data_IF_962434297078
#
_entry.id   IF_962434297078
#
_cell.length_a   1.000
_cell.length_b   1.000
_cell.length_c   1.000
_cell.angle_alpha   90.00
_cell.angle_beta   90.00
_cell.angle_gamma   90.00
#
_symmetry.space_group_name_H-M   'P 1'
#
loop_
_entity.id
_entity.type
_entity.pdbx_description
1 polymer ?
2 non-polymer ?
3 non-polymer ?
4 non-polymer ?
5 water ?
#
# COMPACT_ATOMS: atom_id res chain seq x y z
N UNK A 1 4.39 15.71 -3.38
CA UNK A 1 5.09 14.63 -2.64
C UNK A 1 4.54 14.54 -1.23
N UNK A 2 4.72 13.38 -0.60
CA UNK A 2 4.40 13.22 0.80
C UNK A 2 5.66 12.71 1.50
N UNK A 3 5.73 12.93 2.80
CA UNK A 3 6.91 12.61 3.59
C UNK A 3 6.55 11.95 4.92
N UNK A 4 7.44 11.08 5.41
CA UNK A 4 7.33 10.51 6.75
C UNK A 4 8.72 10.29 7.33
N UNK A 5 8.89 10.69 8.58
CA UNK A 5 10.16 10.58 9.29
C UNK A 5 9.99 9.64 10.47
N UNK A 6 10.80 8.59 10.51
CA UNK A 6 10.73 7.64 11.62
C UNK A 6 11.35 8.22 12.91
N UNK A 7 12.28 9.15 12.76
CA UNK A 7 12.86 9.82 13.92
C UNK A 7 11.81 10.69 14.61
N UNK A 8 11.46 10.29 15.83
CA UNK A 8 10.43 11.00 16.60
C UNK A 8 9.02 10.62 16.20
N UNK A 9 8.87 9.58 15.39
CA UNK A 9 7.55 9.13 14.93
C UNK A 9 6.71 8.60 16.08
N UNK A 10 5.42 8.89 16.05
CA UNK A 10 4.46 8.31 16.99
C UNK A 10 3.15 8.04 16.24
N UNK A 11 2.15 7.43 16.92
CA UNK A 11 0.90 7.15 16.21
C UNK A 11 0.29 8.37 15.52
N UNK A 12 0.48 9.55 16.11
CA UNK A 12 -0.04 10.78 15.54
C UNK A 12 0.66 11.19 14.24
N UNK A 13 1.99 11.27 14.25
CA UNK A 13 2.73 11.67 13.04
C UNK A 13 2.53 10.65 11.92
N UNK A 14 2.41 9.38 12.28
CA UNK A 14 2.14 8.35 11.30
C UNK A 14 0.74 8.55 10.69
N UNK A 15 -0.24 8.82 11.55
CA UNK A 15 -1.61 9.12 11.08
C UNK A 15 -1.66 10.31 10.13
N UNK A 16 -0.87 11.33 10.42
CA UNK A 16 -0.77 12.49 9.54
C UNK A 16 -0.17 12.11 8.17
N UNK A 17 0.84 11.24 8.17
CA UNK A 17 1.44 10.76 6.93
C UNK A 17 0.43 9.99 6.08
N UNK A 18 -0.33 9.10 6.71
CA UNK A 18 -1.30 8.29 5.98
C UNK A 18 -2.45 9.16 5.46
N UNK A 19 -2.83 10.18 6.23
CA UNK A 19 -3.78 11.19 5.74
C UNK A 19 -3.22 11.91 4.51
N UNK A 20 -1.97 12.34 4.58
CA UNK A 20 -1.31 13.02 3.46
C UNK A 20 -1.28 12.14 2.22
N UNK A 21 -0.95 10.86 2.42
CA UNK A 21 -0.88 9.90 1.31
C UNK A 21 -2.24 9.76 0.62
N UNK A 22 -3.28 9.50 1.39
CA UNK A 22 -4.66 9.47 0.87
C UNK A 22 -5.01 10.74 0.08
N UNK A 23 -4.73 11.89 0.68
CA UNK A 23 -5.09 13.19 0.07
C UNK A 23 -4.32 13.52 -1.18
N UNK A 24 -3.18 12.86 -1.38
CA UNK A 24 -2.39 13.06 -2.59
C UNK A 24 -2.90 12.24 -3.77
N UNK A 25 -3.81 11.31 -3.52
CA UNK A 25 -4.37 10.50 -4.59
C UNK A 25 -5.58 11.22 -5.17
N UNK A 26 -5.56 11.51 -6.48
CA UNK A 26 -6.65 12.28 -7.05
C UNK A 26 -7.91 11.45 -7.29
N UNK A 27 -9.05 12.10 -7.22
CA UNK A 27 -10.33 11.50 -7.55
C UNK A 27 -11.28 12.61 -8.01
N UNK A 28 -12.25 12.28 -8.86
CA UNK A 28 -13.28 13.26 -9.25
C UNK A 28 -14.65 12.89 -8.68
N UNK A 29 -14.72 11.77 -7.98
CA UNK A 29 -15.98 11.15 -7.57
C UNK A 29 -15.79 10.43 -6.24
N UNK A 30 -16.84 10.42 -5.42
CA UNK A 30 -16.94 9.45 -4.33
C UNK A 30 -18.09 8.50 -4.58
N UNK A 31 -17.86 7.24 -4.25
CA UNK A 31 -18.89 6.22 -4.30
C UNK A 31 -19.16 5.81 -2.87
N UNK A 32 -20.41 6.00 -2.43
CA UNK A 32 -20.80 5.83 -1.05
C UNK A 32 -19.84 6.56 -0.10
N UNK A 33 -19.46 7.77 -0.49
CA UNK A 33 -18.65 8.65 0.33
C UNK A 33 -17.16 8.25 0.44
N UNK A 34 -16.73 7.30 -0.39
CA UNK A 34 -15.33 6.85 -0.45
C UNK A 34 -14.74 7.32 -1.77
N UNK A 35 -13.57 8.00 -1.72
CA UNK A 35 -12.91 8.43 -2.94
C UNK A 35 -12.71 7.28 -3.94
N UNK A 36 -13.06 7.55 -5.20
CA UNK A 36 -12.91 6.59 -6.28
C UNK A 36 -11.67 6.95 -7.07
N UNK A 37 -10.68 6.06 -7.07
CA UNK A 37 -9.44 6.34 -7.79
C UNK A 37 -9.72 6.38 -9.29
N UNK A 38 -8.90 7.17 -10.00
CA UNK A 38 -9.14 7.42 -11.41
C UNK A 38 -8.89 6.18 -12.27
N UNK A 39 -9.58 6.09 -13.42
CA UNK A 39 -9.34 4.98 -14.35
C UNK A 39 -7.91 4.99 -14.88
N UNK A 40 -7.42 6.18 -15.21
CA UNK A 40 -6.03 6.33 -15.61
C UNK A 40 -5.57 7.77 -15.51
N UNK A 41 -4.26 7.95 -15.55
CA UNK A 41 -3.62 9.25 -15.55
C UNK A 41 -2.45 9.12 -16.50
N UNK A 42 -2.17 10.18 -17.26
CA UNK A 42 -1.12 10.11 -18.29
C UNK A 42 0.12 10.87 -17.88
N UNK A 43 1.26 10.35 -18.31
CA UNK A 43 2.54 10.97 -18.07
C UNK A 43 3.01 10.82 -16.64
N UNK A 44 3.82 11.76 -16.21
CA UNK A 44 4.46 11.71 -14.90
C UNK A 44 3.47 11.93 -13.77
N UNK A 45 2.33 12.55 -14.07
CA UNK A 45 1.27 12.78 -13.09
C UNK A 45 0.68 11.51 -12.48
N UNK A 46 0.92 10.39 -13.14
CA UNK A 46 0.49 9.09 -12.65
C UNK A 46 1.17 8.65 -11.35
N UNK A 47 2.34 9.21 -11.07
CA UNK A 47 3.19 8.73 -9.97
C UNK A 47 3.38 9.73 -8.84
N UNK A 48 3.03 9.29 -7.64
CA UNK A 48 3.30 10.04 -6.41
C UNK A 48 4.64 9.61 -5.83
N UNK A 49 5.40 10.58 -5.32
CA UNK A 49 6.66 10.29 -4.65
C UNK A 49 6.49 10.39 -3.14
N UNK A 50 6.82 9.30 -2.44
CA UNK A 50 6.86 9.32 -0.98
C UNK A 50 8.32 9.38 -0.52
N UNK A 51 8.64 10.39 0.26
CA UNK A 51 9.96 10.53 0.86
C UNK A 51 9.92 9.92 2.25
N UNK A 52 10.66 8.85 2.45
CA UNK A 52 10.69 8.18 3.75
C UNK A 52 12.08 8.25 4.34
N UNK A 53 12.14 8.62 5.62
CA UNK A 53 13.42 8.76 6.33
C UNK A 53 13.48 7.80 7.48
N UNK A 54 14.56 7.03 7.54
CA UNK A 54 14.77 6.14 8.66
C UNK A 54 15.19 6.95 9.88
N UNK A 55 15.29 6.27 11.02
CA UNK A 55 15.58 6.93 12.27
C UNK A 55 16.85 7.81 12.22
N UNK A 56 17.88 7.34 11.51
CA UNK A 56 19.12 8.10 11.34
C UNK A 56 19.06 9.17 10.27
N UNK A 57 17.90 9.31 9.64
CA UNK A 57 17.70 10.41 8.70
C UNK A 57 18.13 10.12 7.27
N UNK A 58 18.50 8.87 6.98
CA UNK A 58 18.71 8.46 5.59
C UNK A 58 17.37 8.25 4.93
N UNK A 59 17.35 8.33 3.61
CA UNK A 59 16.09 8.47 2.90
C UNK A 59 16.02 7.65 1.63
N UNK A 60 14.83 7.14 1.34
CA UNK A 60 14.50 6.61 0.03
C UNK A 60 13.26 7.35 -0.45
N UNK A 61 13.11 7.41 -1.77
CA UNK A 61 11.92 7.97 -2.38
C UNK A 61 11.22 6.85 -3.11
N UNK A 62 9.94 6.63 -2.78
CA UNK A 62 9.17 5.53 -3.31
C UNK A 62 8.16 6.07 -4.30
N UNK A 63 8.07 5.46 -5.48
CA UNK A 63 7.12 5.89 -6.52
C UNK A 63 5.86 5.05 -6.45
N UNK A 64 4.71 5.70 -6.33
CA UNK A 64 3.43 5.04 -6.20
C UNK A 64 2.49 5.45 -7.36
N UNK A 65 1.91 4.46 -8.04
CA UNK A 65 0.90 4.69 -9.07
C UNK A 65 -0.40 5.17 -8.40
N UNK A 66 -0.82 6.39 -8.71
CA UNK A 66 -1.94 7.03 -8.00
C UNK A 66 -3.32 6.48 -8.36
N UNK A 67 -3.39 5.61 -9.37
CA UNK A 67 -4.64 5.00 -9.78
C UNK A 67 -4.95 3.72 -9.01
N UNK A 68 -3.93 3.07 -8.48
CA UNK A 68 -4.11 1.80 -7.76
C UNK A 68 -3.32 1.64 -6.44
N UNK A 69 -2.55 2.66 -6.07
CA UNK A 69 -1.68 2.69 -4.89
C UNK A 69 -0.60 1.59 -4.91
N UNK A 70 -0.21 1.14 -6.10
CA UNK A 70 0.84 0.14 -6.26
C UNK A 70 2.22 0.81 -6.27
N UNK A 71 3.17 0.25 -5.53
CA UNK A 71 4.52 0.74 -5.52
C UNK A 71 5.17 0.24 -6.79
N UNK A 72 5.77 1.17 -7.53
CA UNK A 72 6.41 0.86 -8.81
C UNK A 72 7.92 0.61 -8.63
N UNK A 73 8.52 1.35 -7.71
CA UNK A 73 9.96 1.30 -7.51
C UNK A 73 10.35 2.36 -6.51
N UNK A 74 11.66 2.54 -6.33
CA UNK A 74 12.16 3.49 -5.37
C UNK A 74 13.56 3.93 -5.73
N UNK A 75 13.96 5.06 -5.15
CA UNK A 75 15.29 5.60 -5.33
C UNK A 75 16.02 5.58 -4.01
N UNK A 76 17.24 5.03 -4.04
CA UNK A 76 18.11 5.00 -2.86
C UNK A 76 19.48 5.53 -3.26
N UNK A 77 19.84 6.70 -2.73
CA UNK A 77 21.02 7.46 -3.14
C UNK A 77 21.00 7.76 -4.65
N UNK A 78 21.83 7.09 -5.45
CA UNK A 78 21.91 7.38 -6.89
C UNK A 78 21.47 6.17 -7.71
N UNK A 79 20.83 5.20 -7.06
CA UNK A 79 20.38 4.00 -7.72
C UNK A 79 18.87 3.90 -7.61
N UNK A 80 18.22 3.67 -8.75
CA UNK A 80 16.79 3.38 -8.78
C UNK A 80 16.55 1.89 -8.90
N UNK A 81 15.46 1.44 -8.32
CA UNK A 81 15.05 0.05 -8.32
C UNK A 81 13.59 -0.02 -8.72
N UNK A 82 13.26 -0.87 -9.70
CA UNK A 82 11.89 -1.05 -10.15
C UNK A 82 11.55 -2.52 -10.16
N UNK A 83 10.28 -2.82 -9.90
CA UNK A 83 9.79 -4.19 -10.00
C UNK A 83 9.91 -4.67 -11.44
N UNK A 84 10.02 -5.98 -11.58
CA UNK A 84 10.10 -6.59 -12.89
C UNK A 84 8.67 -6.85 -13.40
N UNK A 85 8.03 -5.79 -13.88
CA UNK A 85 6.66 -5.84 -14.38
C UNK A 85 6.45 -4.66 -15.34
N UNK A 86 5.55 -4.80 -16.33
CA UNK A 86 5.43 -3.72 -17.32
C UNK A 86 5.01 -2.35 -16.78
N UNK A 87 4.11 -2.33 -15.80
CA UNK A 87 3.70 -1.08 -15.16
C UNK A 87 4.89 -0.33 -14.55
N UNK A 88 5.84 -1.07 -13.95
CA UNK A 88 7.01 -0.45 -13.34
C UNK A 88 7.99 0.00 -14.40
N UNK A 89 8.14 -0.82 -15.44
CA UNK A 89 9.00 -0.47 -16.57
C UNK A 89 8.53 0.85 -17.18
N UNK A 90 7.22 1.00 -17.35
CA UNK A 90 6.65 2.25 -17.81
C UNK A 90 6.94 3.38 -16.83
N UNK A 91 6.70 3.16 -15.55
CA UNK A 91 6.99 4.18 -14.54
C UNK A 91 8.44 4.65 -14.62
N UNK A 92 9.35 3.74 -14.95
CA UNK A 92 10.78 4.09 -15.03
C UNK A 92 11.07 5.13 -16.12
N UNK A 93 10.11 5.38 -17.01
CA UNK A 93 10.25 6.41 -18.03
C UNK A 93 10.02 7.80 -17.46
N UNK A 94 9.36 7.88 -16.31
CA UNK A 94 8.96 9.16 -15.73
C UNK A 94 9.62 9.55 -14.43
N UNK A 95 9.98 8.57 -13.58
CA UNK A 95 10.56 8.91 -12.27
C UNK A 95 11.99 8.41 -12.10
N UNK A 96 12.76 9.14 -11.29
CA UNK A 96 14.13 8.80 -10.94
C UNK A 96 15.07 8.73 -12.15
N UNK A 97 14.75 9.52 -13.17
CA UNK A 97 15.53 9.53 -14.41
C UNK A 97 16.97 9.97 -14.18
N UNK A 98 17.18 10.84 -13.20
CA UNK A 98 18.52 11.32 -12.87
C UNK A 98 19.36 10.34 -12.03
N UNK A 99 18.83 9.15 -11.73
CA UNK A 99 19.63 8.13 -11.06
C UNK A 99 20.82 7.72 -11.92
N UNK A 100 21.96 7.49 -11.28
CA UNK A 100 23.17 7.07 -11.99
C UNK A 100 23.03 5.69 -12.61
N UNK A 101 22.31 4.79 -11.94
CA UNK A 101 21.99 3.50 -12.54
C UNK A 101 20.61 3.04 -12.11
N UNK A 102 20.07 2.13 -12.89
CA UNK A 102 18.75 1.59 -12.66
C UNK A 102 18.86 0.09 -12.55
N UNK A 103 18.36 -0.45 -11.44
CA UNK A 103 18.32 -1.88 -11.24
C UNK A 103 16.88 -2.35 -11.32
N UNK A 104 16.65 -3.38 -12.13
CA UNK A 104 15.35 -4.02 -12.14
C UNK A 104 15.41 -5.18 -11.16
N UNK A 105 14.53 -5.16 -10.17
CA UNK A 105 14.47 -6.22 -9.16
C UNK A 105 14.10 -7.53 -9.82
N UNK A 106 14.55 -8.66 -9.25
CA UNK A 106 14.24 -9.94 -9.87
C UNK A 106 12.90 -10.55 -9.44
N UNK A 107 11.87 -9.69 -9.30
CA UNK A 107 10.51 -10.14 -9.05
C UNK A 107 9.54 -8.99 -9.39
N UNK A 108 8.29 -9.35 -9.63
CA UNK A 108 7.23 -8.35 -9.73
C UNK A 108 6.79 -7.93 -8.33
N UNK A 109 5.84 -7.01 -8.26
CA UNK A 109 5.44 -6.43 -6.97
C UNK A 109 4.28 -7.12 -6.27
N UNK A 110 3.78 -8.22 -6.80
CA UNK A 110 2.65 -8.84 -6.15
C UNK A 110 3.07 -9.69 -4.97
N UNK A 111 2.13 -9.86 -4.05
CA UNK A 111 2.42 -10.48 -2.77
C UNK A 111 2.97 -11.89 -2.95
N UNK A 112 2.38 -12.64 -3.87
CA UNK A 112 2.84 -14.03 -4.09
C UNK A 112 4.31 -14.09 -4.48
N UNK A 113 4.71 -13.29 -5.47
CA UNK A 113 6.12 -13.27 -5.91
C UNK A 113 7.09 -12.73 -4.86
N UNK A 114 6.66 -11.70 -4.13
CA UNK A 114 7.51 -11.14 -3.08
C UNK A 114 7.72 -12.13 -1.93
N UNK A 115 6.68 -12.88 -1.61
CA UNK A 115 6.74 -13.87 -0.53
C UNK A 115 7.68 -15.03 -0.88
N UNK A 116 7.61 -15.47 -2.14
CA UNK A 116 8.54 -16.47 -2.69
C UNK A 116 9.98 -15.98 -2.57
N UNK A 117 10.23 -14.77 -3.09
CA UNK A 117 11.56 -14.16 -3.05
C UNK A 117 12.08 -14.00 -1.63
N UNK A 118 11.18 -13.62 -0.72
CA UNK A 118 11.55 -13.34 0.66
C UNK A 118 11.77 -14.62 1.47
N UNK A 119 11.19 -15.72 0.99
CA UNK A 119 11.30 -17.00 1.65
C UNK A 119 10.25 -17.21 2.74
N UNK A 120 9.24 -16.34 2.78
CA UNK A 120 8.22 -16.49 3.81
C UNK A 120 6.94 -15.70 3.50
N UNK A 121 5.80 -16.22 3.96
CA UNK A 121 4.53 -15.52 3.79
C UNK A 121 4.50 -14.33 4.71
N UNK A 122 3.69 -13.34 4.38
CA UNK A 122 3.71 -12.16 5.22
C UNK A 122 2.93 -12.35 6.53
N UNK A 123 2.22 -13.48 6.67
CA UNK A 123 1.72 -13.92 7.98
C UNK A 123 2.83 -14.01 9.04
N UNK A 124 4.06 -14.25 8.57
CA UNK A 124 5.20 -14.48 9.45
C UNK A 124 6.15 -13.29 9.56
N UNK A 125 5.84 -12.18 8.89
CA UNK A 125 6.72 -11.02 8.88
C UNK A 125 6.12 -9.94 9.77
N UNK A 126 6.79 -9.62 10.90
CA UNK A 126 6.34 -8.52 11.75
C UNK A 126 6.29 -7.19 11.01
N UNK A 127 5.24 -6.42 11.27
CA UNK A 127 5.13 -5.08 10.73
C UNK A 127 4.90 -4.11 11.88
N UNK A 128 5.04 -2.83 11.59
CA UNK A 128 5.05 -1.79 12.61
C UNK A 128 5.97 -0.68 12.17
N UNK A 129 6.09 0.36 12.99
CA UNK A 129 6.99 1.46 12.66
C UNK A 129 8.47 1.04 12.77
N UNK A 130 8.83 0.24 13.78
CA UNK A 130 10.21 -0.26 13.78
C UNK A 130 10.53 -1.10 12.55
N UNK A 131 9.60 -1.94 12.11
CA UNK A 131 9.82 -2.75 10.91
C UNK A 131 9.97 -1.85 9.68
N UNK A 132 9.25 -0.72 9.64
CA UNK A 132 9.38 0.22 8.52
C UNK A 132 10.75 0.89 8.50
N UNK A 133 11.21 1.33 9.67
CA UNK A 133 12.58 1.86 9.82
C UNK A 133 13.63 0.87 9.28
N UNK A 134 13.51 -0.41 9.66
CA UNK A 134 14.39 -1.47 9.15
C UNK A 134 14.29 -1.61 7.63
N UNK A 135 13.06 -1.54 7.13
CA UNK A 135 12.80 -1.74 5.71
C UNK A 135 13.51 -0.69 4.89
N UNK A 136 13.38 0.57 5.31
CA UNK A 136 14.04 1.69 4.66
C UNK A 136 15.55 1.46 4.64
N UNK A 137 16.09 1.07 5.79
CA UNK A 137 17.54 0.82 5.92
C UNK A 137 18.00 -0.28 4.98
N UNK A 138 17.25 -1.37 4.93
CA UNK A 138 17.56 -2.47 4.03
C UNK A 138 17.55 -2.04 2.57
N UNK A 139 16.57 -1.23 2.17
CA UNK A 139 16.43 -0.85 0.77
C UNK A 139 17.54 0.10 0.33
N UNK A 140 18.22 0.72 1.30
CA UNK A 140 19.34 1.62 0.98
C UNK A 140 20.50 0.90 0.31
N UNK A 141 20.69 -0.38 0.63
CA UNK A 141 21.77 -1.16 0.02
C UNK A 141 21.29 -2.49 -0.53
N UNK A 142 21.47 -2.60 -1.85
CA UNK A 142 20.85 -3.64 -2.62
C UNK A 142 21.15 -5.04 -2.09
N UNK A 143 20.07 -5.77 -1.82
CA UNK A 143 20.14 -7.17 -1.47
C UNK A 143 18.74 -7.67 -1.83
N UNK A 144 18.59 -8.40 -2.93
CA UNK A 144 17.24 -8.66 -3.46
C UNK A 144 16.38 -9.55 -2.57
N UNK A 145 17.01 -10.53 -1.91
CA UNK A 145 16.28 -11.35 -0.93
C UNK A 145 15.81 -10.54 0.26
N UNK A 146 16.69 -9.75 0.86
CA UNK A 146 16.32 -8.90 1.99
C UNK A 146 15.31 -7.83 1.55
N UNK A 147 15.49 -7.30 0.34
CA UNK A 147 14.59 -6.28 -0.20
C UNK A 147 13.15 -6.77 -0.35
N UNK A 148 12.96 -8.03 -0.73
CA UNK A 148 11.59 -8.57 -0.87
C UNK A 148 10.83 -8.48 0.45
N UNK A 149 11.49 -8.82 1.54
CA UNK A 149 10.88 -8.77 2.87
C UNK A 149 10.62 -7.34 3.26
N UNK A 150 11.58 -6.47 2.98
CA UNK A 150 11.44 -5.06 3.29
C UNK A 150 10.28 -4.42 2.50
N UNK A 151 10.09 -4.85 1.25
CA UNK A 151 9.02 -4.35 0.42
C UNK A 151 7.64 -4.81 0.89
N UNK A 152 7.54 -6.05 1.39
CA UNK A 152 6.31 -6.52 2.03
C UNK A 152 5.93 -5.65 3.21
N UNK A 153 6.92 -5.25 4.00
CA UNK A 153 6.68 -4.36 5.12
C UNK A 153 6.27 -2.96 4.64
N UNK A 154 6.99 -2.47 3.64
CA UNK A 154 6.77 -1.13 3.13
C UNK A 154 5.36 -0.98 2.56
N UNK A 155 4.95 -1.95 1.75
CA UNK A 155 3.65 -1.93 1.07
C UNK A 155 2.51 -1.92 2.08
N UNK A 156 2.64 -2.74 3.11
CA UNK A 156 1.61 -2.85 4.14
C UNK A 156 1.50 -1.63 5.03
N UNK A 157 2.64 -1.03 5.38
CA UNK A 157 2.65 0.12 6.29
C UNK A 157 2.40 1.45 5.57
N UNK A 158 2.33 1.42 4.24
CA UNK A 158 2.04 2.62 3.47
C UNK A 158 0.74 2.44 2.68
N UNK A 159 0.79 1.78 1.52
CA UNK A 159 -0.38 1.57 0.66
C UNK A 159 -1.58 0.92 1.36
N UNK A 160 -1.36 -0.20 2.06
CA UNK A 160 -2.47 -0.92 2.68
C UNK A 160 -3.11 -0.09 3.80
N UNK A 161 -2.28 0.64 4.55
CA UNK A 161 -2.78 1.56 5.58
C UNK A 161 -3.57 2.72 4.98
N UNK A 162 -3.13 3.24 3.84
CA UNK A 162 -3.91 4.26 3.14
C UNK A 162 -5.28 3.72 2.72
N UNK A 163 -5.33 2.47 2.29
CA UNK A 163 -6.57 1.87 1.78
C UNK A 163 -7.59 1.53 2.85
N UNK A 164 -7.11 1.17 4.05
CA UNK A 164 -7.98 0.71 5.13
C UNK A 164 -7.62 1.37 6.45
N UNK A 165 -8.60 2.02 7.07
CA UNK A 165 -8.40 2.62 8.39
C UNK A 165 -8.00 1.56 9.42
N UNK A 166 -8.58 0.37 9.33
CA UNK A 166 -8.24 -0.71 10.25
C UNK A 166 -6.72 -1.00 10.22
N UNK A 167 -6.15 -1.02 9.02
CA UNK A 167 -4.73 -1.34 8.88
C UNK A 167 -3.87 -0.20 9.42
N UNK A 168 -4.26 1.05 9.14
CA UNK A 168 -3.58 2.22 9.71
C UNK A 168 -3.52 2.13 11.24
N UNK A 169 -4.64 1.73 11.84
CA UNK A 169 -4.73 1.59 13.29
C UNK A 169 -3.84 0.47 13.83
N UNK A 170 -3.83 -0.66 13.13
CA UNK A 170 -2.95 -1.77 13.47
C UNK A 170 -1.48 -1.34 13.52
N UNK A 171 -1.07 -0.52 12.56
CA UNK A 171 0.30 -0.01 12.50
C UNK A 171 0.54 0.99 13.63
N UNK A 172 -0.45 1.83 13.90
CA UNK A 172 -0.36 2.74 15.04
C UNK A 172 -0.19 1.97 16.35
N UNK A 173 -0.87 0.84 16.48
CA UNK A 173 -0.71 -0.01 17.66
C UNK A 173 0.71 -0.61 17.73
N UNK A 174 1.38 -0.65 16.59
CA UNK A 174 2.73 -1.20 16.48
C UNK A 174 3.76 -0.11 16.29
N UNK A 175 3.53 1.05 16.92
CA UNK A 175 4.44 2.18 16.77
C UNK A 175 5.81 1.91 17.38
N UNK A 176 5.87 1.10 18.45
CA UNK A 176 7.12 0.91 19.19
C UNK A 176 7.44 -0.58 19.42
N UNK A 177 6.62 -1.46 18.85
CA UNK A 177 6.81 -2.91 18.90
C UNK A 177 6.17 -3.52 17.66
N UNK A 178 6.97 -4.23 16.86
CA UNK A 178 6.45 -4.93 15.68
C UNK A 178 5.63 -6.14 16.08
N UNK A 179 4.70 -6.50 15.21
CA UNK A 179 3.93 -7.72 15.38
C UNK A 179 3.41 -8.15 14.02
N UNK A 180 3.36 -9.45 13.80
CA UNK A 180 2.84 -9.96 12.53
C UNK A 180 1.41 -9.43 12.36
N UNK A 181 0.99 -9.20 11.10
CA UNK A 181 -0.36 -8.69 10.83
C UNK A 181 -1.46 -9.62 11.32
N UNK A 182 -2.57 -9.06 11.79
CA UNK A 182 -3.74 -9.86 12.13
C UNK A 182 -4.26 -10.57 10.87
N UNK A 183 -4.96 -11.68 11.05
CA UNK A 183 -5.59 -12.37 9.94
C UNK A 183 -6.58 -11.45 9.20
N UNK A 184 -7.26 -10.59 9.95
CA UNK A 184 -8.16 -9.62 9.38
C UNK A 184 -7.42 -8.67 8.44
N UNK A 185 -6.24 -8.23 8.88
CA UNK A 185 -5.38 -7.37 8.07
C UNK A 185 -5.06 -8.02 6.73
N UNK A 186 -4.62 -9.27 6.79
CA UNK A 186 -4.30 -10.05 5.58
C UNK A 186 -5.53 -10.17 4.65
N UNK A 187 -6.66 -10.48 5.26
CA UNK A 187 -7.93 -10.64 4.54
C UNK A 187 -8.32 -9.35 3.79
N UNK A 188 -8.21 -8.21 4.46
CA UNK A 188 -8.52 -6.92 3.85
C UNK A 188 -7.61 -6.63 2.68
N UNK A 189 -6.31 -6.85 2.88
CA UNK A 189 -5.34 -6.67 1.79
C UNK A 189 -5.76 -7.49 0.58
N UNK A 190 -6.05 -8.76 0.82
CA UNK A 190 -6.43 -9.67 -0.24
C UNK A 190 -7.76 -9.34 -0.92
N UNK A 191 -8.62 -8.58 -0.24
CA UNK A 191 -9.99 -8.30 -0.72
C UNK A 191 -10.20 -6.89 -1.27
N UNK A 192 -9.14 -6.08 -1.35
CA UNK A 192 -9.31 -4.67 -1.72
C UNK A 192 -9.93 -4.51 -3.10
N UNK A 193 -9.48 -5.32 -4.05
CA UNK A 193 -9.98 -5.28 -5.41
C UNK A 193 -11.44 -5.72 -5.46
N UNK A 194 -11.72 -6.85 -4.82
CA UNK A 194 -13.09 -7.37 -4.69
C UNK A 194 -14.07 -6.39 -4.07
N UNK A 195 -13.67 -5.79 -2.95
CA UNK A 195 -14.51 -4.81 -2.24
C UNK A 195 -14.73 -3.55 -3.07
N UNK A 196 -13.65 -3.06 -3.66
CA UNK A 196 -13.71 -1.89 -4.52
C UNK A 196 -14.73 -2.12 -5.63
N UNK A 197 -14.66 -3.30 -6.24
CA UNK A 197 -15.59 -3.65 -7.30
C UNK A 197 -17.04 -3.76 -6.81
N UNK A 198 -17.26 -4.51 -5.73
CA UNK A 198 -18.62 -4.73 -5.23
C UNK A 198 -19.29 -3.46 -4.70
N UNK A 199 -18.49 -2.53 -4.18
CA UNK A 199 -19.01 -1.26 -3.72
C UNK A 199 -19.47 -0.42 -4.91
N UNK A 200 -18.69 -0.46 -6.00
CA UNK A 200 -19.10 0.21 -7.24
C UNK A 200 -20.34 -0.44 -7.87
N UNK A 201 -20.42 -1.77 -7.87
CA UNK A 201 -21.57 -2.49 -8.45
C UNK A 201 -22.85 -2.24 -7.65
N UNK A 202 -22.69 -1.97 -6.36
CA UNK A 202 -23.83 -1.69 -5.49
C UNK A 202 -24.54 -0.38 -5.84
N UNK A 203 -23.86 0.52 -6.55
CA UNK A 203 -24.44 1.82 -6.93
C UNK A 203 -25.78 1.70 -7.66
N UNK A 204 -25.87 0.76 -8.60
CA UNK A 204 -27.12 0.53 -9.33
C UNK A 204 -27.86 -0.71 -8.85
N UNK A 205 -27.57 -1.13 -7.63
CA UNK A 205 -28.14 -2.35 -7.08
C UNK A 205 -28.61 -2.11 -5.64
N UNK A 206 -29.06 -0.88 -5.38
CA UNK A 206 -29.62 -0.50 -4.09
C UNK A 206 -28.67 -0.73 -2.90
N UNK A 207 -27.38 -0.58 -3.14
CA UNK A 207 -26.39 -0.75 -2.08
C UNK A 207 -26.05 -2.21 -1.76
N UNK A 208 -26.55 -3.14 -2.58
CA UNK A 208 -26.35 -4.58 -2.37
C UNK A 208 -25.22 -5.07 -3.28
N UNK A 209 -24.28 -5.85 -2.73
CA UNK A 209 -23.21 -6.46 -3.53
C UNK A 209 -23.80 -7.52 -4.46
N UNK A 210 -23.37 -7.52 -5.72
CA UNK A 210 -23.74 -8.57 -6.68
C UNK A 210 -23.19 -9.93 -6.21
N UNK A 211 -21.97 -9.91 -5.67
CA UNK A 211 -21.30 -11.09 -5.14
C UNK A 211 -20.75 -10.76 -3.75
N UNK A 212 -21.14 -11.54 -2.72
CA UNK A 212 -20.65 -11.25 -1.38
C UNK A 212 -19.13 -11.39 -1.26
N UNK A 213 -18.54 -10.61 -0.36
CA UNK A 213 -17.10 -10.68 -0.09
C UNK A 213 -16.87 -11.33 1.27
N UNK A 214 -16.10 -12.41 1.30
CA UNK A 214 -15.77 -13.07 2.56
C UNK A 214 -14.50 -12.48 3.19
N UNK A 215 -14.63 -12.01 4.43
CA UNK A 215 -13.51 -11.47 5.19
C UNK A 215 -13.29 -12.24 6.49
N UNK A 216 -12.15 -11.99 7.13
CA UNK A 216 -11.93 -12.40 8.53
C UNK A 216 -12.04 -11.15 9.40
N UNK A 217 -12.74 -11.25 10.53
CA UNK A 217 -12.89 -10.11 11.45
C UNK A 217 -11.80 -10.08 12.53
N UNK A 218 -11.78 -9.01 13.31
CA UNK A 218 -10.85 -8.83 14.44
C UNK A 218 -10.65 -10.08 15.29
N UNK A 219 -11.75 -10.78 15.56
CA UNK A 219 -11.76 -11.91 16.48
C UNK A 219 -11.35 -13.22 15.82
N UNK A 220 -10.92 -13.15 14.56
CA UNK A 220 -10.48 -14.34 13.82
C UNK A 220 -11.61 -15.08 13.14
N UNK A 221 -12.82 -14.52 13.15
CA UNK A 221 -13.99 -15.18 12.58
C UNK A 221 -14.29 -14.71 11.16
N UNK A 222 -14.63 -15.68 10.30
CA UNK A 222 -14.86 -15.44 8.88
C UNK A 222 -16.29 -14.91 8.63
N UNK A 223 -16.40 -13.75 8.00
CA UNK A 223 -17.71 -13.10 7.81
C UNK A 223 -17.98 -12.68 6.36
N UNK A 224 -19.25 -12.67 5.99
CA UNK A 224 -19.69 -12.34 4.65
C UNK A 224 -20.12 -10.89 4.61
N UNK A 225 -19.61 -10.14 3.64
CA UNK A 225 -20.00 -8.75 3.43
C UNK A 225 -20.92 -8.74 2.21
N UNK A 226 -22.15 -8.28 2.38
CA UNK A 226 -23.17 -8.38 1.34
C UNK A 226 -23.72 -7.04 0.86
N UNK A 227 -23.45 -5.97 1.60
CA UNK A 227 -24.01 -4.67 1.27
C UNK A 227 -23.25 -3.51 1.90
N UNK A 228 -23.54 -2.31 1.46
CA UNK A 228 -22.77 -1.12 1.85
C UNK A 228 -23.01 -0.64 3.29
N UNK A 229 -23.95 -1.23 4.02
CA UNK A 229 -24.15 -0.86 5.43
C UNK A 229 -23.14 -1.54 6.36
N UNK A 230 -22.34 -2.49 5.85
CA UNK A 230 -21.31 -3.12 6.66
C UNK A 230 -20.26 -2.10 7.11
N UNK A 231 -19.70 -2.32 8.29
CA UNK A 231 -18.68 -1.42 8.85
C UNK A 231 -17.44 -1.30 7.96
N UNK A 232 -17.14 -2.35 7.21
CA UNK A 232 -15.99 -2.34 6.28
C UNK A 232 -16.17 -1.21 5.27
N UNK A 233 -17.40 -1.00 4.82
CA UNK A 233 -17.71 0.03 3.83
C UNK A 233 -17.92 1.41 4.45
N UNK A 234 -18.65 1.48 5.56
CA UNK A 234 -19.01 2.76 6.16
C UNK A 234 -17.85 3.39 6.93
N UNK A 235 -16.95 2.57 7.47
CA UNK A 235 -15.90 3.06 8.39
C UNK A 235 -14.45 2.78 7.94
N UNK A 236 -14.21 1.63 7.33
CA UNK A 236 -12.87 1.10 7.16
C UNK A 236 -12.20 1.52 5.83
N UNK A 237 -12.73 1.06 4.70
CA UNK A 237 -12.11 1.32 3.40
C UNK A 237 -12.09 2.82 3.11
N UNK A 238 -10.97 3.32 2.58
CA UNK A 238 -10.78 4.76 2.34
C UNK A 238 -10.55 5.11 0.89
N UNK A 239 -10.38 4.11 0.04
CA UNK A 239 -10.04 4.33 -1.37
C UNK A 239 -10.57 3.14 -2.17
N UNK A 240 -11.12 3.44 -3.35
CA UNK A 240 -11.64 2.39 -4.22
C UNK A 240 -10.83 2.33 -5.49
N UNK A 241 -10.40 1.11 -5.81
CA UNK A 241 -9.82 0.81 -7.10
C UNK A 241 -10.93 0.89 -8.14
N UNK A 242 -10.73 1.72 -9.15
CA UNK A 242 -11.72 1.88 -10.21
C UNK A 242 -11.97 0.55 -10.89
N UNK A 243 -13.25 0.21 -11.08
CA UNK A 243 -13.62 -1.07 -11.70
C UNK A 243 -13.07 -1.22 -13.11
N UNK A 244 -12.76 -0.11 -13.78
CA UNK A 244 -12.09 -0.15 -15.08
C UNK A 244 -10.70 -0.78 -15.01
N UNK A 245 -10.11 -0.82 -13.81
CA UNK A 245 -8.82 -1.48 -13.59
C UNK A 245 -8.93 -2.87 -12.95
N UNK A 246 -10.13 -3.43 -12.90
CA UNK A 246 -10.35 -4.75 -12.30
C UNK A 246 -10.78 -5.75 -13.37
X LIG B 1 -26.69 -5.99 4.98
X LIG B 1 -27.79 -6.97 5.42
X LIG B 1 -28.00 -7.07 6.94
X LIG B 1 -26.71 -6.89 7.72
X LIG B 1 -25.98 -5.66 7.19
X LIG B 1 -24.73 -5.30 7.99
X LIG B 1 -29.28 -6.73 3.49
X LIG B 1 -30.54 -6.11 2.95
X LIG B 1 -28.99 -6.47 4.77
X LIG B 1 -28.57 -8.31 7.28
X LIG B 1 -26.99 -6.78 9.09
X LIG B 1 -25.59 -5.96 5.87
X LIG B 1 -23.84 -6.39 8.00
X LIG B 1 -28.58 -7.43 2.75
X LIG C 1 9.77 3.39 15.66
X LIG C 1 10.97 2.88 16.25
X LIG C 1 9.87 4.90 15.46
X LIG C 1 11.19 5.27 15.02
X LIG C 1 9.50 5.55 16.79
X LIG C 1 9.76 6.95 16.82
X LIG D 1 -14.51 7.15 4.39
X LIG D 1 -14.01 8.34 5.01
X LIG D 1 -15.48 6.44 5.34
X LIG D 1 -16.79 6.42 4.78
X LIG D 1 -14.98 5.04 5.71
X LIG D 1 -15.44 3.95 4.87
X LIG E 1 -0.48 -8.53 -5.32
X LIG E 1 -0.66 -7.95 -4.01
X LIG E 1 0.47 -6.99 -3.64
X LIG E 1 0.38 -5.72 -4.46
X LIG E 1 1.50 -4.83 -3.95
X LIG E 1 2.21 -4.16 -5.01
X LIG E 1 2.37 -2.72 -5.01
X LIG E 1 2.57 -2.15 -3.60
X LIG E 1 1.63 -1.01 -3.19
X LIG E 1 0.35 -1.50 -2.73
#
# INVERSE_FOLDING_TARGET
DVSFRLSGADPSSYGMFIKDLRNALPHTEKVYNIPLLLPSVSGAGRYLLMHLFNYDGNTITVAVDVTNVYIMGYLALTTSYFFNEPAADLASQYVFRSARRKITLPYSGNYERLQIAAGKPREKIPIGLPALDTAISTLLHYDSTAAAGALLVLIQTTAEAARFKYIEQQIQERAYRDEVPSSATISLENSWSGLSKQIQLAQGNNGVFRTPTVLVDSKGNRVQITNVTSNVVTSNIQLLLNTKNI
NAG C1 C2 C3 C4 C5 C6 C7 C8 N2 O3 O4 O5 O6 O7
GOL C1 O1 C2 O2 C3 O3
GOL C1 O1 C2 O2 C3 O3
SPD N1 C2 C3 C4 C5 N6 C7 C8 C9 N10
#
